data_IF_533659843211
#
_entry.id   IF_533659843211
#
_cell.length_a   1.000
_cell.length_b   1.000
_cell.length_c   1.000
_cell.angle_alpha   90.00
_cell.angle_beta   90.00
_cell.angle_gamma   90.00
#
_symmetry.space_group_name_H-M   'P 1'
#
loop_
_entity.id
_entity.type
_entity.pdbx_description
1 polymer ?
#
# COMPACT_ATOMS: atom_id res chain seq x y z
N UNK A 1 100.45 -17.89 21.43
CA UNK A 1 100.74 -17.89 22.71
C UNK A 1 98.82 -17.56 22.95
N UNK A 2 97.74 -18.72 23.30
CA UNK A 2 96.63 -18.69 24.09
C UNK A 2 95.39 -17.70 23.61
N UNK A 3 94.42 -18.12 23.18
CA UNK A 3 93.56 -18.98 23.86
C UNK A 3 92.18 -19.51 22.71
N UNK A 4 92.00 -20.76 22.35
CA UNK A 4 90.05 -20.66 22.37
C UNK A 4 89.43 -19.94 21.92
N UNK A 5 88.19 -20.63 21.47
CA UNK A 5 87.66 -21.84 21.42
C UNK A 5 85.86 -21.78 21.26
N UNK A 6 85.56 -23.03 20.62
CA UNK A 6 83.62 -23.27 20.74
C UNK A 6 82.51 -22.75 20.11
N UNK A 7 82.71 -23.47 18.90
CA UNK A 7 81.60 -24.27 18.45
C UNK A 7 79.88 -23.53 18.44
N UNK A 8 79.25 -23.96 17.78
CA UNK A 8 77.59 -24.30 17.66
C UNK A 8 76.80 -22.56 17.37
N UNK A 9 75.75 -23.37 16.85
CA UNK A 9 74.71 -24.67 16.22
C UNK A 9 74.07 -24.05 15.18
N UNK A 10 73.62 -25.29 14.51
CA UNK A 10 72.48 -25.93 13.24
C UNK A 10 71.34 -25.21 13.47
N UNK A 11 70.46 -24.26 13.22
CA UNK A 11 68.57 -24.15 13.40
C UNK A 11 68.38 -24.28 11.78
N UNK A 12 67.41 -25.28 11.87
CA UNK A 12 66.91 -25.24 10.52
C UNK A 12 65.28 -24.91 11.18
N UNK A 13 64.95 -23.89 9.55
CA UNK A 13 63.34 -23.64 9.94
C UNK A 13 63.18 -24.10 9.02
N UNK A 14 61.86 -24.58 9.49
CA UNK A 14 60.89 -25.08 8.54
C UNK A 14 60.12 -24.41 7.96
N UNK A 15 59.21 -24.58 6.68
CA UNK A 15 58.34 -23.54 6.73
C UNK A 15 57.10 -24.35 6.63
N UNK A 16 56.58 -23.13 7.62
CA UNK A 16 54.71 -23.76 8.00
C UNK A 16 54.15 -23.63 6.95
N UNK A 17 53.29 -24.98 6.60
CA UNK A 17 52.34 -24.80 4.87
C UNK A 17 50.93 -24.67 5.57
N UNK A 18 50.88 -23.47 5.39
CA UNK A 18 49.11 -23.16 6.13
C UNK A 18 48.04 -23.83 4.70
N UNK A 19 47.15 -24.72 5.16
CA UNK A 19 46.40 -25.31 4.60
C UNK A 19 45.01 -24.88 4.84
N UNK A 20 44.70 -23.85 3.34
CA UNK A 20 43.37 -23.04 4.22
C UNK A 20 41.46 -24.00 3.42
N UNK A 21 41.18 -24.56 4.59
CA UNK A 21 39.90 -25.16 4.47
C UNK A 21 39.07 -24.36 3.43
N UNK A 22 38.53 -24.67 2.50
CA UNK A 22 37.32 -24.43 2.12
C UNK A 22 35.77 -23.87 2.72
N UNK A 23 35.63 -22.64 2.80
CA UNK A 23 34.76 -21.97 3.26
C UNK A 23 33.63 -21.84 2.52
N UNK A 24 32.42 -23.28 3.32
CA UNK A 24 31.48 -23.71 2.45
C UNK A 24 30.45 -21.95 2.81
N UNK A 25 30.34 -21.53 1.46
CA UNK A 25 29.49 -20.52 1.27
C UNK A 25 28.41 -20.47 1.45
N UNK A 26 27.32 -20.10 2.86
CA UNK A 26 25.70 -20.05 2.88
C UNK A 26 25.06 -19.54 2.08
N UNK A 27 25.71 -18.63 1.01
CA UNK A 27 24.95 -17.94 -0.45
C UNK A 27 23.68 -18.72 -0.71
N UNK A 28 23.93 -19.93 -0.57
CA UNK A 28 22.54 -20.40 -1.43
C UNK A 28 21.15 -20.45 0.03
N UNK A 29 21.43 -20.38 0.80
CA UNK A 29 19.86 -20.29 1.80
C UNK A 29 19.57 -19.01 2.27
N UNK A 30 20.45 -17.76 1.80
CA UNK A 30 20.37 -16.41 1.89
C UNK A 30 19.08 -15.98 0.25
N UNK A 31 19.80 -16.17 -0.52
CA UNK A 31 19.29 -16.51 -1.68
C UNK A 31 17.59 -16.89 -2.03
N UNK A 32 17.85 -18.08 -1.33
CA UNK A 32 16.19 -19.12 -0.87
C UNK A 32 15.41 -18.54 0.09
N UNK A 33 15.65 -17.47 0.77
CA UNK A 33 15.29 -16.98 1.69
C UNK A 33 14.76 -15.14 0.79
N UNK A 34 15.45 -15.11 0.34
CA UNK A 34 15.14 -13.66 -0.13
C UNK A 34 14.07 -13.86 -1.42
N UNK A 35 14.25 -15.31 -2.38
CA UNK A 35 13.05 -15.52 -3.32
C UNK A 35 12.14 -16.13 -2.21
N UNK A 36 11.91 -16.66 -0.95
CA UNK A 36 10.52 -16.80 -0.42
C UNK A 36 10.23 -15.36 0.51
N UNK A 37 10.68 -14.39 0.74
CA UNK A 37 10.74 -13.32 0.75
C UNK A 37 9.65 -12.47 -0.17
N UNK A 38 10.11 -12.51 -1.26
CA UNK A 38 9.31 -11.72 -2.62
C UNK A 38 8.01 -12.81 -2.91
N UNK A 39 7.90 -14.03 -2.48
CA UNK A 39 6.68 -14.24 -2.43
C UNK A 39 6.06 -14.09 -1.44
N UNK A 40 6.40 -13.29 -0.50
CA UNK A 40 5.32 -12.97 0.93
C UNK A 40 4.98 -11.86 0.96
N UNK A 41 5.07 -10.83 -0.54
CA UNK A 41 4.28 -9.74 -0.44
C UNK A 41 2.76 -10.03 -0.58
N UNK A 42 1.94 -10.65 -0.05
CA UNK A 42 0.81 -11.08 0.21
C UNK A 42 -0.13 -10.46 -0.33
N UNK A 43 -0.36 -10.16 -2.40
CA UNK A 43 -1.21 -8.92 -2.22
C UNK A 43 -2.42 -8.87 -1.57
N UNK A 44 -2.67 -7.63 -0.60
CA UNK A 44 -4.00 -7.57 -0.10
C UNK A 44 -5.17 -7.69 -0.27
N UNK A 45 -5.58 -7.32 -1.42
CA UNK A 45 -6.73 -7.53 -2.58
C UNK A 45 -6.87 -9.11 -2.61
N UNK A 46 -6.37 -9.79 -3.17
CA UNK A 46 -6.45 -11.30 -2.59
C UNK A 46 -6.36 -11.88 -1.94
N UNK A 47 -5.46 -11.22 -0.81
CA UNK A 47 -5.48 -12.65 0.57
C UNK A 47 -6.90 -11.86 1.42
N UNK A 48 -7.42 -10.75 1.20
CA UNK A 48 -8.81 -10.22 1.78
C UNK A 48 -9.83 -10.89 1.25
N UNK A 49 -9.89 -11.17 0.08
CA UNK A 49 -11.38 -11.84 -0.20
C UNK A 49 -11.76 -10.87 -1.19
N UNK A 50 -11.27 -9.76 -1.74
CA UNK A 50 -11.73 -8.88 -2.65
C UNK A 50 -12.59 -9.51 -3.85
N UNK A 51 -13.78 -9.61 -4.23
CA UNK A 51 -14.16 -10.11 -5.53
C UNK A 51 -14.30 -8.56 -6.75
N UNK A 52 -14.78 -7.75 -6.18
CA UNK A 52 -14.89 -6.46 -7.38
C UNK A 52 -13.74 -6.01 -7.69
N UNK A 53 -14.10 -5.06 -8.26
CA UNK A 53 -13.11 -3.77 -8.12
C UNK A 53 -11.56 -3.95 -9.14
N UNK A 54 -10.87 -5.48 -9.27
CA UNK A 54 -10.44 -6.07 -9.55
C UNK A 54 -9.96 -5.72 -11.40
N UNK A 55 -8.46 -5.43 -11.40
CA UNK A 55 -7.94 -4.72 -12.45
C UNK A 55 -7.83 -3.41 -12.54
N UNK A 56 -8.12 -2.81 -14.04
CA UNK A 56 -8.30 -1.49 -14.34
C UNK A 56 -9.92 -1.22 -14.44
N UNK A 57 -9.84 -0.38 -13.48
CA UNK A 57 -11.26 0.22 -13.51
C UNK A 57 -11.15 1.75 -14.51
N UNK A 58 -11.94 1.19 -14.96
CA UNK A 58 -11.72 2.22 -16.43
C UNK A 58 -13.09 3.28 -16.90
N UNK A 59 -13.21 4.14 -17.51
CA UNK A 59 -14.69 5.18 -17.34
C UNK A 59 -15.16 5.18 -16.44
N UNK A 60 -14.28 5.50 -15.18
CA UNK A 60 -14.64 6.11 -14.04
C UNK A 60 -15.33 7.54 -13.56
N UNK A 61 -16.25 7.94 -12.59
CA UNK A 61 -16.31 9.04 -12.54
C UNK A 61 -16.01 9.16 -10.62
N UNK A 62 -15.12 10.50 -11.02
CA UNK A 62 -14.60 11.04 -9.80
C UNK A 62 -15.34 12.13 -9.30
N UNK A 63 -16.28 12.08 -8.21
CA UNK A 63 -16.77 13.11 -7.32
C UNK A 63 -16.08 13.01 -6.29
N UNK A 64 -16.77 14.39 -5.15
CA UNK A 64 -15.45 14.62 -4.23
C UNK A 64 -16.53 15.19 -2.78
N UNK A 65 -15.80 14.93 -1.93
CA UNK A 65 -16.53 15.28 -0.20
C UNK A 65 -15.80 15.67 0.63
N UNK A 66 -16.04 16.52 1.63
CA UNK A 66 -15.38 16.64 3.05
C UNK A 66 -15.68 15.89 4.05
N UNK A 67 -14.95 15.85 4.53
CA UNK A 67 -14.93 14.56 5.76
C UNK A 67 -15.25 14.92 7.00
N UNK A 68 -15.65 16.23 6.87
CA UNK A 68 -16.52 16.62 8.41
C UNK A 68 -17.74 17.84 7.92
N UNK A 69 -18.63 17.53 7.25
CA UNK A 69 -19.32 18.14 6.64
C UNK A 69 -20.73 17.76 6.76
N UNK A 70 -22.02 18.05 7.18
CA UNK A 70 -23.41 17.31 6.60
C UNK A 70 -23.70 17.72 5.47
N UNK A 71 -23.52 18.78 4.77
CA UNK A 71 -24.00 18.32 3.08
C UNK A 71 -23.20 16.98 2.83
N UNK A 72 -22.47 16.66 2.84
CA UNK A 72 -21.85 15.01 2.44
C UNK A 72 -22.14 13.89 3.49
N UNK A 73 -22.65 14.03 4.61
CA UNK A 73 -23.58 13.41 5.45
C UNK A 73 -21.90 12.78 6.09
N UNK A 74 -20.93 13.18 6.24
CA UNK A 74 -20.08 13.18 7.44
C UNK A 74 -19.68 13.60 9.06
N UNK A 75 -18.61 13.56 8.84
CA UNK A 75 -19.00 13.74 10.63
C UNK A 75 -16.98 13.97 11.38
N UNK A 76 -16.24 13.21 10.67
CA UNK A 76 -14.89 12.79 10.97
C UNK A 76 -14.60 11.63 11.17
N UNK A 77 -15.36 10.86 11.39
CA UNK A 77 -15.02 9.37 11.71
C UNK A 77 -15.90 8.66 10.08
N UNK A 78 -14.54 7.99 10.00
CA UNK A 78 -14.94 7.28 8.46
C UNK A 78 -15.81 5.60 8.40
N UNK A 79 -16.22 5.05 7.84
CA UNK A 79 -16.82 3.79 7.29
C UNK A 79 -15.75 3.13 7.82
N UNK A 80 -14.67 3.45 7.73
CA UNK A 80 -13.34 1.95 8.22
C UNK A 80 -13.03 2.45 9.35
N UNK A 81 -13.60 3.04 10.35
CA UNK A 81 -13.66 3.27 12.00
C UNK A 81 -12.07 4.13 12.18
N UNK A 82 -12.21 4.77 11.29
CA UNK A 82 -10.24 5.78 11.29
C UNK A 82 -10.99 7.33 11.61
N UNK A 83 -10.18 8.40 12.45
CA UNK A 83 -10.54 9.71 11.91
C UNK A 83 -9.79 10.06 10.47
N UNK A 84 -10.22 11.06 9.92
CA UNK A 84 -9.84 11.64 8.27
C UNK A 84 -9.93 12.97 8.57
N UNK A 85 -9.11 13.74 7.47
CA UNK A 85 -9.40 15.05 7.41
C UNK A 85 -9.46 15.15 5.55
N UNK A 86 -10.12 16.35 5.64
CA UNK A 86 -9.80 17.40 4.01
C UNK A 86 -8.29 16.68 3.44
N UNK A 87 -7.62 16.56 4.32
CA UNK A 87 -5.96 16.10 3.64
C UNK A 87 -5.78 14.95 3.32
N UNK A 88 -6.75 13.76 3.96
CA UNK A 88 -6.28 12.64 3.93
C UNK A 88 -6.49 12.30 2.30
N UNK A 89 -5.25 11.54 2.24
CA UNK A 89 -5.40 10.92 0.73
C UNK A 89 -6.24 9.18 0.30
N UNK A 90 -7.12 9.84 0.80
CA UNK A 90 -8.28 8.47 0.61
C UNK A 90 -9.25 9.44 -0.20
N UNK A 91 -10.19 7.70 -0.38
CA UNK A 91 -11.30 7.68 -1.61
C UNK A 91 -12.45 6.67 -0.97
N UNK A 92 -13.46 6.68 -1.66
CA UNK A 92 -14.47 5.84 -1.32
C UNK A 92 -15.30 5.03 -2.35
N UNK A 93 -15.49 3.78 -2.19
CA UNK A 93 -16.17 3.26 -3.38
C UNK A 93 -17.45 2.69 -2.88
N UNK A 94 -18.14 2.29 -4.34
CA UNK A 94 -19.75 1.70 -3.67
C UNK A 94 -19.54 0.91 -2.32
N UNK A 95 -20.40 1.16 -0.93
CA UNK A 95 -20.84 0.38 -0.27
C UNK A 95 -21.49 -0.91 -0.45
N UNK A 96 -22.69 -1.02 -1.32
CA UNK A 96 -23.30 -2.24 -1.61
C UNK A 96 -22.22 -3.00 -1.91
N UNK A 97 -21.76 -2.91 -3.27
CA UNK A 97 -20.83 -3.30 -3.93
C UNK A 97 -19.67 -4.01 -2.64
N UNK A 98 -19.14 -3.42 -1.60
CA UNK A 98 -18.01 -3.76 -0.96
C UNK A 98 -18.89 -5.09 -0.37
N UNK A 99 -19.92 -4.48 0.45
CA UNK A 99 -21.20 -5.31 1.65
C UNK A 99 -21.03 -6.80 0.65
N UNK A 100 -21.42 -6.50 -0.79
CA UNK A 100 -21.94 -7.88 -1.48
C UNK A 100 -20.96 -8.55 -1.56
N UNK A 101 -19.27 -8.37 -1.93
CA UNK A 101 -18.68 -9.29 -2.33
C UNK A 101 -18.08 -10.05 -0.57
N UNK A 102 -18.58 -10.00 0.53
CA UNK A 102 -18.99 -10.65 1.78
C UNK A 102 -20.19 -10.89 1.82
N UNK A 103 -21.13 -11.53 1.01
CA UNK A 103 -22.28 -11.90 1.14
C UNK A 103 -23.33 -11.25 2.59
N UNK A 104 -23.62 -9.70 2.44
CA UNK A 104 -24.17 -9.20 3.36
C UNK A 104 -23.37 -8.58 4.47
N UNK A 105 -22.10 -9.19 4.60
CA UNK A 105 -21.11 -8.92 6.09
C UNK A 105 -21.00 -7.63 6.04
N UNK A 106 -21.28 -6.34 6.76
CA UNK A 106 -20.63 -5.36 6.58
C UNK A 106 -19.10 -5.39 7.35
N UNK A 107 -18.96 -6.10 8.55
CA UNK A 107 -17.62 -6.08 9.06
C UNK A 107 -16.61 -6.43 8.64
N UNK A 108 -16.86 -7.84 7.72
CA UNK A 108 -15.92 -8.42 6.86
C UNK A 108 -15.49 -7.07 5.44
N UNK A 109 -16.48 -7.11 5.36
CA UNK A 109 -16.25 -6.06 3.91
C UNK A 109 -15.30 -5.03 4.57
N UNK A 110 -15.48 -4.52 5.79
CA UNK A 110 -14.50 -3.47 6.32
C UNK A 110 -13.37 -3.64 6.42
N UNK A 111 -13.25 -5.07 7.20
CA UNK A 111 -11.34 -5.17 7.28
C UNK A 111 -11.04 -5.50 5.89
N UNK A 112 -11.45 -6.17 4.84
CA UNK A 112 -11.17 -7.00 3.85
C UNK A 112 -11.06 -5.09 2.73
N UNK A 113 -11.87 -4.35 2.56
CA UNK A 113 -11.44 -2.92 1.64
C UNK A 113 -10.87 -2.06 2.47
N UNK A 114 -10.74 -1.36 3.80
CA UNK A 114 -9.97 -0.21 4.44
C UNK A 114 -8.54 -0.35 4.51
N UNK A 115 -8.09 0.88 4.08
CA UNK A 115 -6.91 0.97 3.90
C UNK A 115 -6.16 0.20 2.91
N UNK A 116 -6.87 -0.70 1.62
CA UNK A 116 -5.95 -0.99 0.13
C UNK A 116 -6.00 0.37 -0.66
N UNK A 117 -4.66 0.44 -0.98
CA UNK A 117 -3.81 1.22 -2.23
C UNK A 117 -4.27 1.07 -3.58
N UNK A 118 -4.89 2.35 -4.34
CA UNK A 118 -5.08 2.65 -5.46
C UNK A 118 -4.37 3.32 -6.06
N UNK A 119 -3.78 3.23 -7.40
CA UNK A 119 -3.44 4.73 -8.00
C UNK A 119 -4.51 4.99 -8.98
N UNK A 120 -5.08 5.89 -9.05
CA UNK A 120 -6.29 6.94 -9.46
C UNK A 120 -5.24 8.26 -10.62
N UNK A 121 -5.86 7.30 -11.79
CA UNK A 121 -5.15 8.55 -12.89
C UNK A 121 -6.24 8.74 -13.63
N UNK A 122 -6.04 10.58 -13.79
CA UNK A 122 -7.28 11.54 -14.74
C UNK A 122 -7.13 11.24 -16.47
N UNK A 123 -7.77 11.62 -16.94
CA UNK A 123 -7.89 11.43 -18.75
C UNK A 123 -6.80 12.43 -19.14
N UNK A 124 -6.48 13.59 -18.24
CA UNK A 124 -4.86 14.44 -18.43
C UNK A 124 -3.88 14.61 -17.98
N UNK A 125 -3.97 12.91 -17.39
CA UNK A 125 -2.44 12.42 -16.92
C UNK A 125 -1.60 12.56 -15.38
N UNK A 126 -2.69 13.36 -14.56
CA UNK A 126 -2.32 13.26 -13.40
C UNK A 126 -2.94 12.25 -12.16
N UNK A 127 -1.77 12.20 -11.44
CA UNK A 127 -1.71 10.65 -10.44
C UNK A 127 -1.82 10.79 -9.34
N UNK A 128 -2.84 10.51 -8.09
CA UNK A 128 -2.22 10.44 -7.16
C UNK A 128 -2.59 8.43 -7.10
N UNK A 129 -1.72 8.50 -5.19
CA UNK A 129 -1.96 7.19 -4.40
C UNK A 129 -3.06 7.20 -3.61
N UNK A 130 -4.38 6.56 -4.13
CA UNK A 130 -4.82 7.23 -2.49
C UNK A 130 -5.25 5.75 -1.74
N UNK A 131 -6.24 5.69 -0.60
CA UNK A 131 -6.68 4.54 0.15
C UNK A 131 -7.96 4.54 0.27
N UNK A 132 -8.43 3.29 0.38
CA UNK A 132 -10.26 3.57 0.79
C UNK A 132 -9.84 3.74 2.29
N UNK A 133 -10.49 4.65 2.56
CA UNK A 133 -10.76 5.28 3.63
C UNK A 133 -12.32 5.72 4.15
N UNK A 134 -13.47 5.38 3.50
CA UNK A 134 -14.66 5.58 3.85
C UNK A 134 -15.47 4.67 2.32
N UNK A 135 -16.55 4.36 2.57
CA UNK A 135 -17.90 4.10 1.48
C UNK A 135 -18.49 5.08 0.77
N UNK A 136 -19.02 4.72 -0.36
CA UNK A 136 -19.67 5.46 -1.14
C UNK A 136 -21.59 5.17 -1.35
N UNK A 137 -22.45 6.22 -1.00
CA UNK A 137 -23.11 5.67 -1.18
C UNK A 137 -23.91 5.57 -2.66
N UNK A 138 -24.29 4.20 -2.45
CA UNK A 138 -24.84 3.48 -4.05
C UNK A 138 -25.83 4.59 -4.63
N UNK A 139 -26.91 5.63 -4.05
CA UNK A 139 -27.42 6.57 -4.51
C UNK A 139 -27.08 7.38 -5.36
N UNK A 140 -25.61 7.71 -5.50
CA UNK A 140 -24.83 8.86 -6.25
C UNK A 140 -23.72 8.24 -7.12
N UNK A 141 -23.55 6.67 -6.94
CA UNK A 141 -22.70 6.03 -7.60
C UNK A 141 -23.05 6.27 -9.50
N UNK A 142 -22.91 6.39 -10.20
CA UNK A 142 -22.91 6.72 -11.36
C UNK A 142 -22.19 5.62 -12.53
N UNK A 143 -21.26 5.37 -12.17
CA UNK A 143 -20.85 3.80 -12.89
C UNK A 143 -19.88 2.85 -11.77
N UNK A 144 -20.28 1.55 -12.28
CA UNK A 144 -19.79 0.26 -11.56
C UNK A 144 -18.71 1.02 -10.50
N UNK A 145 -17.59 1.81 -11.29
CA UNK A 145 -16.58 1.90 -10.85
C UNK A 145 -16.29 3.11 -10.34
N UNK A 146 -17.00 4.00 -10.52
CA UNK A 146 -17.32 5.95 -9.68
C UNK A 146 -16.57 5.58 -8.50
N UNK A 147 -16.01 6.73 -7.87
CA UNK A 147 -15.17 7.17 -6.48
C UNK A 147 -15.29 8.03 -6.53
N UNK A 148 -16.04 8.59 -4.90
CA UNK A 148 -15.79 9.81 -4.11
C UNK A 148 -14.73 9.90 -3.25
N UNK A 149 -13.83 10.95 -3.82
CA UNK A 149 -12.46 11.24 -3.62
C UNK A 149 -12.44 12.87 -2.29
N UNK A 150 -11.39 12.38 -1.27
CA UNK A 150 -11.65 13.52 -0.39
C UNK A 150 -11.19 14.79 -0.73
N UNK A 151 -11.92 15.87 -0.30
CA UNK A 151 -11.46 16.99 -1.03
C UNK A 151 -10.39 17.35 -1.20
N UNK A 152 -8.99 17.47 -0.27
CA UNK A 152 -7.53 17.23 -0.96
C UNK A 152 -6.65 16.67 -1.85
N UNK A 153 -7.19 15.28 -1.62
CA UNK A 153 -6.93 14.50 -2.87
C UNK A 153 -7.49 14.93 -3.91
N UNK A 154 -8.86 14.95 -3.91
CA UNK A 154 -9.34 15.29 -5.12
C UNK A 154 -8.65 16.81 -5.96
N UNK A 155 -8.99 17.80 -5.14
CA UNK A 155 -8.51 18.63 -5.52
C UNK A 155 -6.87 18.83 -6.28
N UNK A 156 -5.36 17.88 -6.24
CA UNK A 156 -4.62 17.41 -6.86
C UNK A 156 -4.98 16.79 -8.32
N UNK A 157 -6.08 15.76 -8.07
CA UNK A 157 -6.38 15.09 -9.53
C UNK A 157 -6.83 16.06 -10.21
N UNK A 158 -7.76 16.89 -9.85
CA UNK A 158 -8.65 17.93 -11.21
C UNK A 158 -7.35 19.12 -10.87
N UNK A 159 -6.30 19.52 -10.12
CA UNK A 159 -5.32 19.87 -10.93
C UNK A 159 -5.95 21.54 -10.15
N UNK A 160 -6.87 21.37 -9.36
CA UNK A 160 -7.98 22.81 -8.76
C UNK A 160 -8.72 22.38 -7.80
N UNK A 161 -8.74 23.53 -6.86
CA UNK A 161 -9.79 23.55 -5.86
C UNK A 161 -10.66 24.01 -6.49
N UNK A 162 -11.78 23.50 -5.99
CA UNK A 162 -13.32 23.86 -6.78
C UNK A 162 -14.50 23.93 -5.14
N UNK A 163 -15.76 24.41 -5.11
CA UNK A 163 -17.20 24.27 -4.24
C UNK A 163 -17.57 24.00 -5.30
N UNK A 164 -17.83 23.78 -6.37
CA UNK A 164 -19.19 23.18 -6.98
C UNK A 164 -18.94 21.98 -6.68
N UNK A 165 -20.49 20.83 -6.89
CA UNK A 165 -20.58 19.75 -6.46
C UNK A 165 -20.97 19.23 -8.08
N UNK A 166 -21.29 20.24 -8.88
CA UNK A 166 -21.04 18.97 -9.83
C UNK A 166 -19.36 19.23 -10.89
N UNK A 167 -18.42 20.27 -10.40
CA UNK A 167 -17.08 19.77 -10.97
C UNK A 167 -16.67 18.16 -10.28
N UNK A 168 -16.80 17.16 -11.49
CA UNK A 168 -16.37 15.68 -11.51
C UNK A 168 -15.49 15.52 -12.64
N UNK A 169 -14.47 14.70 -12.63
CA UNK A 169 -13.89 13.87 -13.37
C UNK A 169 -14.16 12.85 -13.74
N UNK A 170 -14.65 13.11 -15.26
CA UNK A 170 -15.00 12.13 -16.01
C UNK A 170 -13.90 10.67 -16.69
N UNK A 171 -13.96 9.66 -17.08
CA UNK A 171 -12.94 9.29 -17.25
C UNK A 171 -12.12 8.94 -16.79
N UNK A 172 -11.91 8.59 -15.21
CA UNK A 172 -11.10 8.41 -14.38
C UNK A 172 -10.79 6.97 -14.74
N UNK A 173 -9.52 6.37 -14.37
CA UNK A 173 -8.79 4.84 -14.42
C UNK A 173 -7.79 4.86 -13.09
N UNK A 174 -8.65 3.94 -12.26
CA UNK A 174 -8.14 3.34 -10.89
C UNK A 174 -8.02 1.90 -10.73
N UNK A 175 -7.07 1.54 -10.59
CA UNK A 175 -6.86 0.24 -9.96
C UNK A 175 -5.97 -0.02 -8.41
N UNK A 176 -6.04 -1.17 -8.06
CA UNK A 176 -5.45 -1.49 -6.99
C UNK A 176 -4.27 -1.81 -6.68
N UNK A 177 -2.95 -1.49 -6.21
CA UNK A 177 -1.52 -1.68 -5.78
C UNK A 177 -1.47 -3.37 -5.76
N UNK A 178 -2.13 -3.70 -4.67
CA UNK A 178 -2.18 -4.42 -3.93
C UNK A 178 -1.42 -4.81 -2.89
N UNK A 179 -0.80 -3.37 -2.09
CA UNK A 179 -0.68 -2.93 -0.82
C UNK A 179 -1.91 -2.41 -0.22
N UNK A 180 -1.42 -2.26 0.90
CA UNK A 180 -2.48 -1.78 2.24
C UNK A 180 -1.44 -0.95 3.26
N UNK A 181 -2.61 0.33 3.26
CA UNK A 181 -2.19 0.82 4.74
C UNK A 181 -2.38 0.61 5.81
N UNK A 182 -1.40 0.30 7.04
CA UNK A 182 -2.05 -0.07 8.26
C UNK A 182 -2.45 1.39 8.55
N UNK A 183 -2.38 2.37 8.83
CA UNK A 183 -2.98 3.94 9.17
C UNK A 183 -4.03 3.73 8.80
N UNK A 184 -4.54 3.34 7.56
CA UNK A 184 -6.06 4.15 6.59
C UNK A 184 -6.89 2.38 7.07
N UNK A 185 -6.22 1.26 7.48
CA UNK A 185 -7.11 -0.07 7.47
C UNK A 185 -8.14 0.00 8.80
N UNK A 186 -9.20 -1.13 8.66
CA UNK A 186 -10.40 -1.28 9.80
C UNK A 186 -9.73 -0.59 10.90
N UNK A 187 -10.08 0.23 11.59
CA UNK A 187 -9.82 0.76 13.19
C UNK A 187 -8.21 1.20 13.35
N UNK A 188 -7.25 1.09 12.57
CA UNK A 188 -6.13 1.94 12.23
C UNK A 188 -6.14 3.30 12.88
N UNK A 189 -5.09 4.46 12.69
CA UNK A 189 -4.92 5.67 13.43
C UNK A 189 -5.50 6.79 12.52
N UNK A 190 -5.29 6.58 11.17
CA UNK A 190 -6.30 7.60 10.33
C UNK A 190 -5.23 9.27 10.38
N UNK A 191 -6.39 9.71 10.50
CA UNK A 191 -5.44 11.51 10.80
C UNK A 191 -4.77 11.94 12.24
N UNK A 192 -5.19 10.79 13.25
CA UNK A 192 -4.96 11.69 14.79
C UNK A 192 -3.83 11.44 15.17
#
# INVERSE_FOLDING_TARGET
>A
MRTAFFLAALSAVAPFLVLSAPVASNEGTALRQLQKRTDSNSNAVTSSGVKSFKGDNTNSIASWYRTNDPADHTNGGSWCYTQYTDSTPGFAISRQQMINDFNGDEMAARKAYCGLEAVVTTPEGRSETLYIADAFDDQYVRTPTSIDVIKGAFAKLYGSDTNNKDDVIQGVQWQFTGERSSQWSFGGSGSA
#
